data_IF_048266071124
#
_entry.id   IF_048266071124
#
_cell.length_a   1.000
_cell.length_b   1.000
_cell.length_c   1.000
_cell.angle_alpha   90.00
_cell.angle_beta   90.00
_cell.angle_gamma   90.00
#
_symmetry.space_group_name_H-M   'P 1'
#
loop_
_entity.id
_entity.type
_entity.pdbx_description
1 polymer ?
#
# COMPACT_ATOMS: atom_id res chain seq x y z
N UNK A 1 -37.41 -8.92 1.76
CA UNK A 1 -36.04 -9.92 1.67
C UNK A 1 -36.26 -10.13 0.25
N UNK A 2 -35.60 -9.34 -0.52
CA UNK A 2 -35.47 -9.63 -1.78
C UNK A 2 -34.05 -10.32 -2.36
N UNK A 3 -34.15 -11.58 -2.45
CA UNK A 3 -32.68 -12.10 -2.85
C UNK A 3 -32.50 -11.82 -4.43
N UNK A 4 -31.51 -11.27 -4.43
CA UNK A 4 -30.36 -9.89 -5.32
C UNK A 4 -30.25 -11.46 -6.25
N UNK A 5 -30.51 -11.57 -7.22
CA UNK A 5 -30.07 -12.22 -8.56
C UNK A 5 -28.77 -11.97 -9.14
N UNK A 6 -27.77 -12.90 -8.89
CA UNK A 6 -26.28 -13.17 -9.32
C UNK A 6 -26.51 -12.74 -10.75
N UNK A 7 -26.87 -11.55 -11.68
CA UNK A 7 -26.23 -11.47 -13.50
C UNK A 7 -24.77 -12.79 -13.77
N UNK A 8 -25.27 -13.48 -14.43
CA UNK A 8 -24.50 -14.20 -15.78
C UNK A 8 -23.47 -13.70 -16.03
N UNK A 9 -21.97 -13.01 -15.61
CA UNK A 9 -21.14 -12.37 -15.87
C UNK A 9 -20.06 -11.61 -15.08
N UNK A 10 -20.30 -11.42 -13.46
CA UNK A 10 -19.62 -10.66 -12.95
C UNK A 10 -18.00 -11.12 -13.27
N UNK A 11 -17.15 -10.66 -13.50
CA UNK A 11 -15.73 -10.57 -13.54
C UNK A 11 -14.90 -10.89 -12.66
N UNK A 12 -15.85 -10.04 -11.48
CA UNK A 12 -15.26 -10.24 -10.32
C UNK A 12 -15.13 -11.74 -9.86
N UNK A 13 -15.86 -12.46 -10.04
CA UNK A 13 -16.05 -14.10 -9.44
C UNK A 13 -14.82 -15.09 -10.17
N UNK A 14 -14.00 -14.85 -11.09
CA UNK A 14 -12.57 -15.06 -11.37
C UNK A 14 -11.43 -14.44 -11.05
N UNK A 15 -12.24 -13.38 -10.21
CA UNK A 15 -11.05 -12.63 -9.46
C UNK A 15 -10.21 -13.25 -7.91
N UNK A 16 -11.40 -14.27 -7.70
CA UNK A 16 -11.12 -15.02 -6.53
C UNK A 16 -10.65 -16.36 -7.10
N UNK A 17 -10.21 -16.88 -8.42
CA UNK A 17 -9.90 -18.35 -8.11
C UNK A 17 -8.57 -18.36 -9.41
N UNK A 18 -8.28 -19.19 -8.73
CA UNK A 18 -6.37 -19.64 -8.87
C UNK A 18 -6.12 -20.30 -9.74
N UNK A 19 -5.67 -20.42 -10.73
CA UNK A 19 -5.39 -21.57 -11.64
C UNK A 19 -4.14 -22.11 -11.85
N UNK A 20 -4.02 -23.56 -11.58
CA UNK A 20 -2.46 -23.83 -11.92
C UNK A 20 -2.35 -23.93 -13.57
N UNK A 21 -1.22 -24.25 -13.46
CA UNK A 21 -0.42 -24.25 -14.97
C UNK A 21 -0.94 -25.60 -15.68
N UNK A 22 -1.70 -25.86 -17.00
CA UNK A 22 -1.97 -26.85 -17.51
C UNK A 22 -0.74 -28.29 -17.78
N UNK A 23 -1.21 -29.11 -16.90
CA UNK A 23 -0.06 -30.82 -17.29
C UNK A 23 -0.69 -31.23 -18.35
N UNK A 24 -0.52 -32.13 -19.58
CA UNK A 24 -0.84 -32.77 -20.10
C UNK A 24 0.74 -34.04 -20.46
N UNK A 25 -0.64 -35.45 -20.00
CA UNK A 25 0.11 -36.47 -20.25
C UNK A 25 -0.83 -37.46 -21.03
N UNK A 26 -1.06 -38.16 -21.86
CA UNK A 26 -1.11 -39.09 -22.98
C UNK A 26 -2.39 -38.74 -23.18
N UNK A 27 -2.84 -37.82 -24.11
CA UNK A 27 -3.75 -37.12 -24.64
C UNK A 27 -4.74 -36.40 -23.29
N UNK A 28 -4.45 -36.58 -21.79
CA UNK A 28 -5.08 -36.34 -20.88
C UNK A 28 -4.67 -34.98 -20.58
N UNK A 29 -5.56 -33.68 -19.96
CA UNK A 29 -5.66 -32.43 -19.68
C UNK A 29 -5.84 -32.35 -18.07
N UNK A 30 -5.10 -31.31 -17.46
CA UNK A 30 -5.09 -31.20 -16.00
C UNK A 30 -4.94 -30.12 -15.60
N UNK A 31 -6.02 -29.68 -14.68
CA UNK A 31 -5.75 -28.17 -14.70
C UNK A 31 -6.45 -28.28 -13.02
N UNK A 32 -6.03 -27.42 -11.99
CA UNK A 32 -6.34 -27.20 -10.76
C UNK A 32 -6.92 -25.80 -10.75
N UNK A 33 -7.71 -25.59 -9.78
CA UNK A 33 -8.31 -24.21 -9.59
C UNK A 33 -9.08 -24.37 -7.83
N UNK A 34 -8.39 -23.06 -7.59
CA UNK A 34 -8.41 -22.82 -6.14
C UNK A 34 -9.09 -21.52 -5.54
N UNK A 35 -10.29 -21.75 -4.81
CA UNK A 35 -10.49 -20.28 -4.23
C UNK A 35 -10.72 -20.51 -2.61
N UNK A 36 -10.48 -19.35 -2.24
CA UNK A 36 -10.51 -19.19 -0.41
C UNK A 36 -12.34 -18.73 0.05
N UNK A 37 -12.80 -18.13 -1.28
CA UNK A 37 -14.10 -17.17 -0.77
C UNK A 37 -15.34 -18.30 -1.82
N UNK A 38 -15.20 -19.06 -2.31
CA UNK A 38 -16.27 -19.62 -3.73
C UNK A 38 -17.09 -20.75 -3.08
N UNK A 39 -18.05 -21.14 -3.04
CA UNK A 39 -18.15 -22.73 -2.36
C UNK A 39 -17.80 -24.04 -2.98
N UNK A 40 -17.92 -24.89 -2.70
CA UNK A 40 -17.34 -26.06 -3.22
C UNK A 40 -18.13 -26.31 -4.90
N UNK A 41 -19.08 -25.94 -4.81
CA UNK A 41 -20.43 -26.25 -5.82
C UNK A 41 -20.28 -25.56 -7.04
N UNK A 42 -19.64 -23.71 -6.29
CA UNK A 42 -19.71 -22.90 -7.54
C UNK A 42 -18.78 -22.76 -7.89
N UNK A 43 -17.69 -23.33 -7.39
CA UNK A 43 -16.09 -23.54 -8.32
C UNK A 43 -16.12 -24.89 -8.83
N UNK A 44 -17.04 -25.95 -8.65
CA UNK A 44 -17.04 -27.05 -9.81
C UNK A 44 -17.95 -26.89 -11.14
N UNK A 45 -19.07 -25.50 -10.96
CA UNK A 45 -19.77 -25.34 -11.87
C UNK A 45 -19.18 -24.07 -12.44
N UNK A 46 -17.15 -23.57 -13.07
CA UNK A 46 -17.64 -22.47 -13.13
C UNK A 46 -17.40 -23.17 -14.81
N UNK A 47 -17.20 -21.86 -15.13
CA UNK A 47 -17.78 -21.93 -17.17
C UNK A 47 -16.74 -22.80 -17.83
N UNK A 48 -15.04 -22.41 -17.30
CA UNK A 48 -14.46 -22.90 -17.98
C UNK A 48 -13.79 -24.11 -17.83
N UNK A 49 -14.54 -25.03 -16.99
CA UNK A 49 -14.40 -26.30 -17.10
C UNK A 49 -15.67 -27.12 -17.07
N UNK A 50 -16.78 -26.40 -17.52
CA UNK A 50 -17.70 -27.32 -18.12
C UNK A 50 -17.50 -28.72 -18.64
N UNK A 51 -16.54 -28.50 -19.77
CA UNK A 51 -16.74 -29.36 -20.85
C UNK A 51 -15.31 -30.37 -20.09
N UNK A 52 -14.94 -30.82 -18.88
CA UNK A 52 -14.19 -31.37 -18.28
C UNK A 52 -14.96 -32.82 -17.78
N UNK A 53 -14.01 -33.97 -18.21
CA UNK A 53 -14.07 -35.31 -18.20
C UNK A 53 -14.71 -35.28 -16.81
N UNK A 54 -13.95 -35.11 -15.74
CA UNK A 54 -14.21 -34.56 -14.04
C UNK A 54 -13.55 -33.63 -13.79
N UNK A 55 -14.53 -33.64 -12.90
CA UNK A 55 -14.29 -32.23 -11.94
C UNK A 55 -13.87 -32.57 -10.36
N UNK A 56 -12.32 -32.80 -10.05
CA UNK A 56 -12.54 -33.51 -8.74
C UNK A 56 -12.27 -32.18 -7.69
N UNK A 57 -13.28 -32.38 -6.47
CA UNK A 57 -13.43 -31.64 -5.90
C UNK A 57 -12.54 -31.75 -4.52
N UNK A 58 -11.82 -30.89 -3.59
CA UNK A 58 -11.71 -30.89 -2.16
C UNK A 58 -12.45 -29.66 -1.40
N UNK A 59 -12.43 -29.58 -0.70
CA UNK A 59 -12.98 -28.21 0.44
C UNK A 59 -12.38 -28.24 2.39
N UNK A 60 -12.03 -27.46 2.45
CA UNK A 60 -11.61 -27.36 4.04
C UNK A 60 -12.05 -26.06 4.47
N UNK A 61 -13.07 -25.89 5.21
CA UNK A 61 -13.13 -24.65 6.26
C UNK A 61 -13.15 -24.59 7.76
N UNK A 62 -13.25 -23.56 8.13
CA UNK A 62 -13.20 -23.15 9.62
C UNK A 62 -14.48 -23.75 10.17
N UNK A 63 -14.46 -24.59 11.17
CA UNK A 63 -15.83 -25.06 12.01
C UNK A 63 -15.82 -23.62 12.79
N UNK A 64 -17.08 -23.26 12.78
CA UNK A 64 -17.86 -22.37 13.67
C UNK A 64 -18.22 -22.82 15.07
N UNK A 65 -18.04 -24.19 15.25
CA UNK A 65 -17.66 -25.08 17.01
C UNK A 65 -16.73 -24.13 17.69
N UNK A 66 -17.28 -23.87 18.77
CA UNK A 66 -16.07 -23.54 19.59
C UNK A 66 -15.19 -25.04 19.98
N UNK A 67 -14.23 -25.17 19.89
CA UNK A 67 -13.57 -25.99 20.82
C UNK A 67 -12.93 -25.84 22.37
N UNK A 68 -13.12 -26.71 23.25
CA UNK A 68 -12.98 -26.66 24.66
C UNK A 68 -11.42 -25.92 24.83
N UNK A 69 -10.68 -26.94 23.55
CA UNK A 69 -9.12 -26.47 23.45
C UNK A 69 -9.14 -25.35 23.00
N UNK A 70 -9.76 -24.59 22.94
CA UNK A 70 -9.49 -23.24 21.75
C UNK A 70 -8.70 -23.32 20.93
N UNK A 71 -8.10 -24.69 20.03
CA UNK A 71 -8.06 -25.18 18.59
C UNK A 71 -9.06 -25.03 17.99
N UNK A 72 -8.80 -23.69 16.51
CA UNK A 72 -9.12 -23.93 15.64
C UNK A 72 -9.66 -25.63 14.72
N UNK A 73 -11.01 -25.86 14.77
CA UNK A 73 -11.07 -26.99 14.30
C UNK A 73 -11.51 -26.94 12.87
N UNK A 74 -11.47 -27.96 11.90
CA UNK A 74 -11.71 -27.76 10.23
C UNK A 74 -12.77 -28.91 9.76
N UNK A 75 -13.65 -28.54 8.89
CA UNK A 75 -14.71 -29.66 8.13
C UNK A 75 -14.11 -29.25 6.85
N UNK A 76 -13.56 -30.93 6.64
CA UNK A 76 -12.90 -31.24 5.64
C UNK A 76 -14.15 -31.93 4.54
N UNK A 77 -13.84 -32.01 3.25
CA UNK A 77 -14.51 -32.87 2.79
C UNK A 77 -14.00 -33.11 1.14
N UNK A 78 -14.71 -33.89 0.06
CA UNK A 78 -14.26 -34.09 -1.44
C UNK A 78 -14.94 -34.66 -1.91
N UNK A 79 -14.95 -34.49 -3.11
CA UNK A 79 -15.69 -35.61 -4.27
C UNK A 79 -15.19 -36.04 -5.55
N UNK A 80 -15.43 -37.09 -5.99
CA UNK A 80 -13.97 -37.77 -6.79
C UNK A 80 -14.73 -37.81 -8.63
N UNK A 81 -15.73 -37.24 -8.33
CA UNK A 81 -16.81 -37.08 -9.39
C UNK A 81 -16.01 -38.30 -10.84
N UNK A 82 -15.94 -39.35 -10.34
CA UNK A 82 -15.70 -40.79 -11.35
C UNK A 82 -14.05 -40.99 -11.10
N UNK A 83 -13.08 -40.11 -10.61
CA UNK A 83 -12.23 -40.31 -10.70
C UNK A 83 -11.93 -41.13 -9.31
N UNK A 84 -12.12 -41.83 -8.96
CA UNK A 84 -12.17 -42.65 -7.59
C UNK A 84 -10.69 -42.66 -6.49
N UNK A 85 -10.84 -41.98 -5.75
CA UNK A 85 -9.57 -41.53 -4.53
C UNK A 85 -9.11 -39.74 -4.98
N UNK A 86 -9.09 -39.27 -6.09
CA UNK A 86 -9.08 -38.22 -6.56
C UNK A 86 -9.21 -37.35 -5.92
N UNK A 87 -10.68 -37.14 -5.09
CA UNK A 87 -10.72 -36.02 -4.39
C UNK A 87 -10.20 -36.15 -2.82
N UNK A 88 -9.87 -37.11 -2.59
CA UNK A 88 -8.99 -37.40 -1.30
C UNK A 88 -7.38 -36.93 -1.51
N UNK A 89 -7.17 -37.13 -2.37
CA UNK A 89 -5.63 -36.72 -3.05
C UNK A 89 -5.70 -34.98 -2.75
N UNK A 90 -6.94 -34.10 -3.16
CA UNK A 90 -6.85 -32.99 -2.97
C UNK A 90 -7.45 -32.62 -1.71
N UNK A 91 -7.96 -33.13 -0.83
CA UNK A 91 -8.04 -32.91 0.50
C UNK A 91 -6.79 -33.05 1.16
N UNK A 92 -6.25 -33.85 1.03
CA UNK A 92 -4.86 -33.59 1.36
C UNK A 92 -3.91 -32.56 1.36
N UNK A 93 -4.06 -32.09 0.12
CA UNK A 93 -3.74 -31.25 -0.59
C UNK A 93 -3.54 -29.70 0.69
N UNK A 94 -4.55 -29.75 0.76
CA UNK A 94 -5.63 -28.53 1.47
C UNK A 94 -5.12 -28.73 2.91
N UNK A 95 -4.76 -29.84 3.43
CA UNK A 95 -4.70 -30.12 4.74
C UNK A 95 -2.99 -29.53 4.93
N UNK A 96 -2.38 -30.17 3.74
CA UNK A 96 -0.65 -30.28 3.88
C UNK A 96 -0.61 -28.94 4.08
N UNK A 97 -0.90 -28.24 3.07
CA UNK A 97 -1.01 -26.21 2.93
C UNK A 97 -1.42 -25.32 3.76
N UNK A 98 -2.18 -26.30 4.72
CA UNK A 98 -3.07 -24.99 5.68
C UNK A 98 -3.93 -24.49 5.09
N UNK A 99 -4.22 -24.43 3.36
CA UNK A 99 -5.28 -23.75 2.72
C UNK A 99 -6.62 -23.89 3.45
N UNK A 100 -7.51 -22.85 3.40
CA UNK A 100 -8.79 -22.86 3.21
C UNK A 100 -9.46 -22.22 2.31
N UNK A 101 -10.67 -23.21 2.20
CA UNK A 101 -11.04 -22.79 0.87
C UNK A 101 -11.48 -24.31 0.18
N UNK A 102 -11.78 -23.95 -1.36
CA UNK A 102 -12.54 -24.97 -2.45
C UNK A 102 -11.34 -25.60 -3.60
N UNK A 103 -11.13 -26.31 -4.03
CA UNK A 103 -10.36 -26.63 -4.97
C UNK A 103 -10.95 -27.69 -5.65
N UNK A 104 -10.87 -27.53 -7.19
CA UNK A 104 -11.18 -28.25 -8.02
C UNK A 104 -10.24 -28.73 -8.90
N UNK A 105 -9.82 -30.22 -9.28
CA UNK A 105 -9.07 -30.19 -10.46
C UNK A 105 -9.67 -30.74 -11.18
N UNK A 106 -9.80 -29.87 -12.56
CA UNK A 106 -10.51 -30.37 -13.90
C UNK A 106 -9.58 -31.19 -14.83
N UNK A 107 -10.14 -32.60 -15.54
CA UNK A 107 -9.21 -33.29 -15.88
C UNK A 107 -10.35 -33.26 -17.45
N UNK A 108 -9.72 -33.21 -18.53
CA UNK A 108 -9.86 -33.86 -19.61
C UNK A 108 -9.01 -35.03 -20.17
N UNK A 109 -10.42 -36.30 -20.18
CA UNK A 109 -9.96 -37.81 -20.75
C UNK A 109 -9.59 -37.73 -21.68
N UNK A 110 -8.85 -38.08 -22.59
CA UNK A 110 -7.27 -38.53 -23.56
C UNK A 110 -8.10 -39.89 -24.26
N UNK A 111 -8.77 -40.78 -23.36
CA UNK A 111 -8.98 -42.11 -24.07
C UNK A 111 -8.00 -43.24 -23.08
N UNK A 112 -6.72 -42.45 -22.57
CA UNK A 112 -5.64 -43.50 -22.32
C UNK A 112 -5.45 -43.55 -20.67
N UNK A 113 -6.01 -44.96 -20.00
CA UNK A 113 -5.30 -45.13 -18.49
C UNK A 113 -4.58 -44.44 -17.74
N UNK A 114 -4.21 -43.72 -17.44
CA UNK A 114 -3.33 -43.01 -16.57
C UNK A 114 -2.75 -44.10 -15.22
N UNK A 115 -3.45 -44.87 -14.72
CA UNK A 115 -3.57 -45.50 -13.47
C UNK A 115 -2.72 -44.56 -12.56
N UNK A 116 -2.09 -44.95 -11.64
CA UNK A 116 -1.38 -44.02 -10.27
C UNK A 116 -0.91 -42.74 -10.79
N UNK A 117 -0.19 -42.56 -12.24
CA UNK A 117 0.00 -41.38 -12.49
C UNK A 117 -0.91 -40.55 -12.64
N UNK A 118 -2.32 -40.40 -12.58
CA UNK A 118 -3.05 -39.25 -12.67
C UNK A 118 -3.36 -38.52 -11.40
N UNK A 119 -2.82 -39.44 -10.10
CA UNK A 119 -3.06 -38.70 -8.78
C UNK A 119 -2.08 -37.87 -8.50
N UNK A 120 -0.75 -38.46 -9.22
CA UNK A 120 0.41 -37.13 -9.29
C UNK A 120 0.29 -35.84 -9.92
N UNK A 121 -0.89 -35.82 -10.58
CA UNK A 121 -0.88 -34.70 -11.92
C UNK A 121 -2.16 -34.13 -10.70
N UNK A 122 -3.16 -34.71 -10.13
CA UNK A 122 -3.88 -33.69 -8.96
C UNK A 122 -3.34 -33.56 -8.38
N UNK A 123 -2.72 -34.17 -7.73
CA UNK A 123 -1.68 -33.54 -6.26
C UNK A 123 -0.75 -32.26 -6.46
N UNK A 124 -0.38 -31.92 -7.82
CA UNK A 124 0.68 -31.26 -8.85
C UNK A 124 -0.42 -29.80 -9.07
N UNK A 125 -1.49 -30.11 -9.69
CA UNK A 125 -2.41 -29.12 -10.21
C UNK A 125 -2.65 -28.56 -9.06
N UNK A 126 -2.97 -29.39 -7.79
CA UNK A 126 -3.71 -28.48 -6.63
C UNK A 126 -2.90 -27.88 -5.89
N UNK A 127 -1.81 -28.33 -5.47
CA UNK A 127 -0.68 -27.92 -4.71
C UNK A 127 -0.02 -26.41 -5.73
N UNK A 128 -0.30 -25.94 -6.96
CA UNK A 128 0.58 -24.96 -7.80
C UNK A 128 -0.65 -23.94 -7.34
N UNK A 129 -2.22 -24.37 -8.07
CA UNK A 129 -2.85 -23.90 -7.62
C UNK A 129 -3.21 -22.65 -5.88
N UNK A 130 -2.71 -23.16 -5.27
CA UNK A 130 -3.10 -22.70 -3.94
C UNK A 130 -1.58 -21.83 -3.97
N UNK A 131 -0.26 -22.56 -4.03
CA UNK A 131 0.51 -21.53 -4.38
C UNK A 131 0.48 -20.07 -5.04
N UNK A 132 -0.60 -20.12 -5.90
CA UNK A 132 -0.41 -18.89 -6.93
C UNK A 132 -1.24 -18.33 -6.33
N UNK A 133 -2.50 -18.90 -5.08
CA UNK A 133 -3.71 -17.61 -4.14
C UNK A 133 -2.39 -17.35 -3.21
N UNK A 134 -1.11 -17.64 -2.55
CA UNK A 134 -0.54 -17.76 -1.37
C UNK A 134 0.36 -16.47 -1.94
N UNK A 135 0.86 -16.70 -2.97
CA UNK A 135 1.70 -15.87 -3.43
C UNK A 135 0.82 -14.54 -3.48
N UNK A 136 -0.02 -14.54 -4.17
CA UNK A 136 -1.12 -13.26 -4.35
C UNK A 136 -1.53 -12.76 -2.53
N UNK A 137 -1.99 -12.97 -2.13
CA UNK A 137 -1.87 -12.73 -1.12
C UNK A 137 -0.95 -12.35 -0.35
N UNK A 138 0.41 -12.59 -0.09
CA UNK A 138 1.99 -11.91 -0.09
C UNK A 138 2.39 -10.38 -0.53
N UNK A 139 1.93 -10.64 -2.33
CA UNK A 139 1.61 -9.13 -2.94
C UNK A 139 0.88 -8.50 -2.48
N UNK A 140 -0.20 -8.54 -2.05
CA UNK A 140 -1.15 -7.77 -1.46
C UNK A 140 -1.03 -7.47 -0.56
N UNK A 141 -0.56 -7.93 0.20
CA UNK A 141 -0.33 -7.63 1.88
C UNK A 141 0.87 -6.62 1.47
N UNK A 142 1.85 -6.66 0.33
CA UNK A 142 2.89 -5.95 0.53
C UNK A 142 2.29 -4.77 -0.13
N UNK A 143 1.57 -4.57 -1.38
CA UNK A 143 0.71 -3.20 -1.59
C UNK A 143 0.33 -2.64 -0.27
N UNK A 144 -0.56 -3.52 0.42
CA UNK A 144 -0.96 -2.58 1.55
C UNK A 144 -0.45 -1.87 2.60
N UNK A 145 0.63 -2.50 2.80
CA UNK A 145 1.58 -2.16 3.60
C UNK A 145 2.16 -1.15 2.88
N UNK A 146 2.69 -0.53 1.74
CA UNK A 146 2.93 0.24 0.88
C UNK A 146 2.39 1.71 1.28
N UNK A 147 0.82 1.41 0.75
CA UNK A 147 0.05 2.05 0.59
C UNK A 147 -0.46 3.11 2.23
N UNK A 148 -0.34 1.63 3.24
CA UNK A 148 -0.21 2.52 4.71
C UNK A 148 1.02 3.29 5.19
N UNK A 149 2.25 3.04 4.33
CA UNK A 149 3.72 3.58 5.08
C UNK A 149 3.44 4.71 4.09
N UNK A 150 3.05 5.49 2.98
CA UNK A 150 2.91 6.44 2.51
C UNK A 150 1.91 7.07 2.91
N UNK A 151 0.81 6.77 3.23
CA UNK A 151 -0.44 7.45 4.30
C UNK A 151 0.10 7.83 5.49
N UNK A 152 0.87 7.09 5.89
CA UNK A 152 1.72 7.79 7.66
C UNK A 152 2.25 8.75 6.89
N UNK A 153 3.54 8.50 6.16
CA UNK A 153 4.51 9.66 5.90
C UNK A 153 4.06 10.28 5.23
N UNK A 154 2.93 10.65 4.68
CA UNK A 154 2.25 11.60 4.17
C UNK A 154 1.34 12.67 5.35
N UNK A 155 1.02 12.07 6.36
CA UNK A 155 0.42 12.41 7.11
C UNK A 155 1.36 13.19 8.18
N UNK A 156 2.79 12.55 8.48
CA UNK A 156 4.02 13.34 9.09
C UNK A 156 4.66 14.62 8.37
N UNK A 157 4.22 14.70 7.06
CA UNK A 157 4.50 16.16 6.16
C UNK A 157 4.24 17.02 6.36
N UNK A 158 2.97 16.68 6.23
CA UNK A 158 1.63 17.50 6.46
C UNK A 158 1.60 18.45 7.75
N UNK A 159 2.05 17.70 8.73
CA UNK A 159 2.21 17.97 10.33
C UNK A 159 3.49 18.83 10.62
N UNK A 160 4.34 18.21 9.88
CA UNK A 160 5.92 19.03 9.74
C UNK A 160 5.82 20.36 8.93
N UNK A 161 5.35 20.46 7.73
CA UNK A 161 4.92 21.38 7.05
C UNK A 161 4.40 22.44 7.56
N UNK A 162 3.25 22.10 8.14
CA UNK A 162 2.38 23.17 9.28
C UNK A 162 3.41 24.19 10.16
N UNK A 163 4.30 23.00 11.08
CA UNK A 163 5.26 23.62 11.86
C UNK A 163 6.35 24.36 11.40
N UNK A 164 6.16 24.39 10.40
CA UNK A 164 8.04 25.10 9.57
C UNK A 164 7.02 26.47 8.94
N UNK A 165 6.21 26.18 8.41
CA UNK A 165 5.42 27.64 8.08
C UNK A 165 5.27 28.44 9.18
N UNK A 166 5.19 27.69 10.54
CA UNK A 166 4.56 28.27 11.41
C UNK A 166 6.01 29.14 11.94
N UNK A 167 7.36 28.43 11.77
CA UNK A 167 8.74 28.71 12.27
C UNK A 167 8.91 29.69 11.47
N UNK A 168 8.65 29.42 9.97
CA UNK A 168 9.24 30.56 9.08
C UNK A 168 8.74 31.97 9.38
N UNK A 169 7.32 31.92 9.50
CA UNK A 169 6.24 33.58 10.35
C UNK A 169 7.17 34.02 11.47
N UNK A 170 7.63 33.03 12.28
CA UNK A 170 8.21 33.65 13.32
C UNK A 170 9.58 34.30 13.26
N UNK A 171 10.33 33.46 12.58
CA UNK A 171 11.86 33.60 12.12
C UNK A 171 11.93 34.74 10.80
N UNK A 172 10.88 35.08 10.62
CA UNK A 172 10.84 36.37 9.23
C UNK A 172 10.98 37.26 10.35
N UNK A 173 9.68 37.54 11.42
CA UNK A 173 10.16 38.83 12.31
C UNK A 173 10.73 38.81 12.54
N UNK A 174 11.46 37.71 13.67
CA UNK A 174 13.12 38.47 13.77
C UNK A 174 13.59 38.71 13.61
N UNK A 175 13.98 38.29 12.24
CA UNK A 175 15.09 38.72 11.29
C UNK A 175 14.98 40.36 11.06
N UNK A 176 13.50 40.70 10.72
CA UNK A 176 13.22 42.40 10.01
C UNK A 176 13.52 42.81 11.54
N UNK A 177 12.79 42.79 13.21
CA UNK A 177 13.52 43.23 14.01
C UNK A 177 14.86 42.96 14.21
N UNK A 178 15.62 42.09 13.96
CA UNK A 178 17.35 42.57 14.41
C UNK A 178 17.87 42.97 13.12
N UNK A 179 17.48 43.38 11.92
CA UNK A 179 18.37 43.67 10.83
C UNK A 179 17.70 45.43 10.96
N UNK A 180 16.51 46.19 11.74
CA UNK A 180 15.95 47.45 12.38
C UNK A 180 16.96 47.46 13.56
N UNK A 181 17.19 47.11 14.40
CA UNK A 181 17.78 47.56 15.28
C UNK A 181 19.95 47.89 14.47
N UNK A 182 20.22 47.24 14.06
CA UNK A 182 21.34 47.35 13.42
C UNK A 182 21.26 48.59 12.46
N UNK A 183 20.12 48.78 11.91
CA UNK A 183 20.18 50.34 11.00
C UNK A 183 20.19 51.34 11.89
N UNK A 184 19.30 51.27 13.16
CA UNK A 184 19.18 52.23 14.11
C UNK A 184 20.32 52.42 14.78
N UNK A 185 21.25 51.54 14.92
CA UNK A 185 22.29 51.87 15.78
C UNK A 185 23.40 52.31 15.07
N UNK A 186 23.42 52.74 13.56
CA UNK A 186 24.15 53.34 12.85
C UNK A 186 23.79 55.14 12.86
N UNK A 187 24.65 55.68 13.79
CA UNK A 187 24.73 57.07 13.34
C UNK A 187 24.28 57.78 11.72
N UNK A 188 23.32 58.07 11.04
CA UNK A 188 23.20 58.53 10.07
C UNK A 188 24.22 59.91 9.83
N UNK A 189 25.17 60.04 9.10
CA UNK A 189 25.53 61.15 7.81
C UNK A 189 25.19 60.88 6.85
N UNK A 190 24.37 62.12 6.07
CA UNK A 190 24.18 62.77 5.14
C UNK A 190 22.83 62.51 4.10
N UNK A 191 22.24 63.69 4.04
CA UNK A 191 20.88 63.70 2.94
C UNK A 191 20.61 63.10 1.47
N UNK A 192 19.81 62.92 1.49
CA UNK A 192 19.06 62.67 -0.02
C UNK A 192 20.03 62.47 -1.43
N UNK A 193 19.41 61.31 -2.03
CA UNK A 193 18.53 61.65 -3.04
C UNK A 193 17.58 60.72 -3.54
N UNK A 194 16.18 61.47 -3.90
CA UNK A 194 15.48 60.92 -4.51
C UNK A 194 15.40 60.11 -5.28
N UNK A 195 14.85 58.50 -5.96
CA UNK A 195 14.47 58.08 -6.83
C UNK A 195 13.55 57.01 -6.64
N UNK A 196 12.32 57.27 -7.10
CA UNK A 196 10.61 56.68 -6.86
C UNK A 196 11.27 54.85 -7.39
N UNK A 197 10.89 54.37 -6.61
CA UNK A 197 10.88 52.83 -6.57
C UNK A 197 9.56 52.42 -6.31
N UNK A 198 8.53 52.98 -6.59
CA UNK A 198 6.90 52.15 -6.45
C UNK A 198 7.37 50.58 -6.92
N UNK A 199 7.08 50.08 -5.63
CA UNK A 199 6.89 48.56 -5.46
C UNK A 199 6.37 47.81 -4.69
N UNK A 200 5.31 47.61 -5.30
CA UNK A 200 3.99 48.23 -4.67
C UNK A 200 4.39 46.89 -3.57
N UNK A 201 3.54 47.54 -2.06
CA UNK A 201 3.02 46.49 -1.11
C UNK A 201 2.08 45.72 -1.62
N UNK A 202 2.68 44.68 -1.84
CA UNK A 202 2.40 43.23 -2.50
C UNK A 202 1.77 42.96 -0.85
N UNK A 203 0.84 43.19 0.01
CA UNK A 203 0.03 42.45 1.37
C UNK A 203 0.02 41.05 0.55
N UNK A 204 0.99 39.96 0.51
CA UNK A 204 0.76 38.66 0.53
C UNK A 204 -0.07 38.54 1.66
N UNK A 205 -1.18 38.45 1.03
CA UNK A 205 -2.11 37.94 1.51
C UNK A 205 -1.37 36.08 2.34
N UNK A 206 -0.68 35.55 3.50
CA UNK A 206 -0.43 34.20 3.56
C UNK A 206 -1.03 33.09 3.20
N UNK A 207 -1.66 32.72 1.97
CA UNK A 207 -2.47 31.66 1.81
C UNK A 207 -1.61 30.43 2.41
N UNK A 208 -1.99 29.97 3.66
CA UNK A 208 -1.85 28.90 3.79
C UNK A 208 -1.82 27.74 2.98
N UNK A 209 -0.76 26.95 2.51
CA UNK A 209 -1.66 25.86 1.08
C UNK A 209 -2.05 24.69 2.25
N UNK A 210 -3.25 24.17 1.45
CA UNK A 210 -3.92 23.00 1.68
C UNK A 210 -3.06 21.77 1.49
N UNK A 211 -1.97 21.45 2.53
CA UNK A 211 -1.40 20.51 2.59
C UNK A 211 -2.19 19.00 2.08
N UNK A 212 -3.40 18.93 3.08
CA UNK A 212 -3.97 17.54 3.37
C UNK A 212 -4.93 17.78 2.15
N UNK A 213 -4.74 18.33 0.73
CA UNK A 213 -5.42 17.61 -0.72
C UNK A 213 -3.97 17.37 -1.50
N UNK A 214 -2.46 17.56 -1.33
CA UNK A 214 -1.53 16.95 -1.65
C UNK A 214 -1.02 15.90 -2.20
N UNK A 215 -0.55 15.35 -3.22
CA UNK A 215 -0.03 14.37 -3.22
C UNK A 215 1.68 14.31 -2.46
N UNK A 216 1.88 13.22 -2.01
CA UNK A 216 3.14 12.57 -1.27
C UNK A 216 4.69 12.80 -1.74
N UNK A 217 4.89 12.57 -3.12
CA UNK A 217 5.65 13.61 -3.80
C UNK A 217 5.62 15.29 -3.82
N UNK A 218 5.11 16.24 -3.86
CA UNK A 218 5.17 17.46 -3.55
C UNK A 218 5.02 17.97 -2.16
N UNK A 219 4.34 17.10 -1.51
CA UNK A 219 4.68 17.26 -0.29
C UNK A 219 6.38 17.25 0.19
N UNK A 220 6.77 16.59 0.07
CA UNK A 220 8.26 15.33 0.15
C UNK A 220 9.23 17.22 -0.82
N UNK A 221 8.64 17.69 -1.92
CA UNK A 221 9.43 18.99 -2.28
C UNK A 221 9.36 20.05 -1.83
N UNK A 222 8.10 20.29 -0.80
CA UNK A 222 7.96 21.35 -0.38
C UNK A 222 8.82 21.64 1.08
N UNK A 223 8.46 20.01 1.57
CA UNK A 223 9.04 20.39 3.20
C UNK A 223 11.08 20.16 2.94
N UNK A 224 11.52 20.07 1.72
CA UNK A 224 12.65 20.18 1.41
C UNK A 224 12.86 22.08 1.27
N UNK A 225 12.07 22.33 0.86
CA UNK A 225 12.09 24.03 0.72
C UNK A 225 11.78 24.62 1.84
N UNK A 226 11.23 24.49 2.34
CA UNK A 226 11.02 24.73 3.80
C UNK A 226 12.23 24.62 4.58
N UNK A 227 12.62 23.74 4.61
CA UNK A 227 13.96 23.35 5.21
C UNK A 227 14.87 24.48 4.91
N UNK A 228 15.11 24.55 3.53
CA UNK A 228 16.34 25.48 2.60
C UNK A 228 16.12 27.13 3.00
N UNK A 229 14.28 27.50 3.22
CA UNK A 229 14.16 28.44 4.15
C UNK A 229 14.61 29.05 5.36
N UNK A 230 14.20 27.82 6.63
CA UNK A 230 14.79 27.76 7.62
C UNK A 230 15.70 28.26 7.57
N UNK A 231 17.06 27.03 7.16
CA UNK A 231 18.41 27.38 7.14
C UNK A 231 18.71 28.89 6.75
N UNK A 232 18.29 29.46 5.70
CA UNK A 232 18.34 31.01 5.23
C UNK A 232 18.05 32.02 5.95
N UNK A 233 16.63 31.90 7.13
CA UNK A 233 16.60 33.08 7.96
C UNK A 233 17.77 32.55 8.86
N UNK A 234 18.05 31.34 9.27
CA UNK A 234 18.56 31.30 10.55
C UNK A 234 19.87 32.22 10.24
N UNK A 235 20.30 31.78 9.32
CA UNK A 235 21.91 32.30 8.85
C UNK A 235 22.03 33.95 9.24
N UNK A 236 20.33 34.36 7.88
CA UNK A 236 20.29 35.73 8.15
C UNK A 236 20.09 36.75 9.64
N UNK A 237 19.49 35.83 10.48
CA UNK A 237 19.65 36.14 12.10
C UNK A 237 20.68 35.97 12.39
N UNK A 238 21.40 35.39 12.52
CA UNK A 238 22.79 34.95 13.41
C UNK A 238 24.06 36.13 12.49
N UNK A 239 23.41 36.66 11.43
CA UNK A 239 24.47 37.61 10.88
C UNK A 239 24.43 38.87 11.27
N UNK A 240 22.67 39.30 11.33
CA UNK A 240 22.63 40.79 12.30
C UNK A 240 23.12 40.59 13.21
N UNK A 241 22.64 39.23 14.10
CA UNK A 241 22.83 39.11 15.66
C UNK A 241 24.57 40.29 16.12
N UNK A 242 25.30 38.91 14.99
CA UNK A 242 26.94 39.05 14.71
C UNK A 242 26.93 41.23 14.70
N UNK A 243 26.13 40.95 13.48
CA UNK A 243 26.83 42.99 13.56
C UNK A 243 26.13 43.64 14.57
N UNK A 244 25.01 43.08 15.55
CA UNK A 244 24.71 44.26 16.39
C UNK A 244 26.14 44.29 18.04
N UNK A 245 26.44 42.76 18.07
CA UNK A 245 27.11 42.49 18.83
C UNK A 245 28.39 42.96 18.43
N UNK A 246 28.69 43.15 17.34
CA UNK A 246 30.27 44.49 16.86
C UNK A 246 29.97 45.64 17.43
N UNK A 247 28.58 46.42 17.01
CA UNK A 247 28.22 47.89 16.94
C UNK A 247 28.60 47.58 18.94
N UNK A 248 27.89 47.12 19.10
CA UNK A 248 27.91 47.13 21.03
C UNK A 248 29.22 47.43 21.26
N UNK A 249 30.29 46.15 20.83
CA UNK A 249 31.61 46.50 21.72
C UNK A 249 32.38 47.68 20.80
N UNK A 250 32.53 48.11 19.71
CA UNK A 250 32.88 49.38 19.36
C UNK A 250 32.29 50.60 20.18
N UNK A 251 31.06 50.67 20.62
CA UNK A 251 30.81 51.39 21.21
C UNK A 251 31.61 51.57 22.59
N UNK A 252 31.51 50.38 23.19
CA UNK A 252 32.40 50.09 24.78
C UNK A 252 33.45 50.96 24.80
N UNK A 253 34.98 50.72 24.00
CA UNK A 253 36.12 51.05 23.95
C UNK A 253 36.11 52.63 23.05
N UNK A 254 35.78 53.30 22.95
CA UNK A 254 35.81 54.43 22.98
C UNK A 254 36.16 55.89 24.24
N UNK A 255 36.99 55.91 24.54
CA UNK A 255 37.56 57.08 25.71
C UNK A 255 37.27 58.07 25.37
N UNK A 256 37.24 58.72 26.44
CA UNK A 256 37.01 60.14 26.67
C UNK A 256 37.22 61.08 25.95
#
# INVERSE_FOLDING_TARGET
MALKRKQPGDTSELENVFRSAPIEDRSSKFIGYFSPTLTPKELQELAEIQGASHKILGWRRESNQQSITKATRYITGSDDDGEKYGGKKVEKVLELSRAVGACVVARWYGGVMLGPARFTHIETCAQEAIHRWEDHQVEERAKRQKIANEEAERGRLVKTLEDRDNSIVVLRTLALEKEQAVTAEKPSSTEQTSKSAVTASRTQVQHTPDYGAMQLERLRALDKARDATLSFLLKRIDKAEAALAASKAASVEKPP
#
